data_IF_085224653920
#
_entry.id   IF_085224653920
#
_cell.length_a   1.000
_cell.length_b   1.000
_cell.length_c   1.000
_cell.angle_alpha   90.00
_cell.angle_beta   90.00
_cell.angle_gamma   90.00
#
_symmetry.space_group_name_H-M   'P 1'
#
loop_
_entity.id
_entity.type
_entity.pdbx_description
1 polymer ?
#
# COMPACT_ATOMS: atom_id res chain seq x y z
N UNK A 1 -2.00 -6.87 14.77
CA UNK A 1 -1.90 -5.62 15.50
C UNK A 1 -2.25 -6.33 17.21
N UNK A 2 -1.67 -5.52 18.13
CA UNK A 2 -2.03 -5.43 19.71
C UNK A 2 -3.01 -4.47 19.82
N UNK A 3 -3.36 -4.81 20.70
CA UNK A 3 -4.46 -4.38 21.42
C UNK A 3 -4.36 -3.83 22.99
N UNK A 4 -4.11 -3.24 23.44
CA UNK A 4 -4.38 -2.52 24.87
C UNK A 4 -5.20 -2.30 25.75
N UNK A 5 -5.58 -1.90 26.87
CA UNK A 5 -6.43 -1.52 27.61
C UNK A 5 -6.00 -0.16 28.66
N UNK A 6 -6.46 0.97 28.52
CA UNK A 6 -5.95 2.01 29.66
C UNK A 6 -6.72 1.15 31.00
N UNK A 7 -6.30 2.24 32.02
CA UNK A 7 -6.42 1.62 33.54
C UNK A 7 -8.15 1.29 33.80
N UNK A 8 -8.97 2.47 32.92
CA UNK A 8 -10.51 2.52 32.86
C UNK A 8 -11.04 1.39 31.98
N UNK A 9 -10.40 0.84 31.17
CA UNK A 9 -10.56 -0.74 30.89
C UNK A 9 -11.34 -0.39 29.17
N UNK A 10 -10.63 0.78 28.53
CA UNK A 10 -11.04 1.22 26.75
C UNK A 10 -9.94 0.68 26.13
N UNK A 11 -10.34 -0.36 25.17
CA UNK A 11 -9.74 -1.28 24.20
C UNK A 11 -9.64 -0.05 22.93
N UNK A 12 -7.34 0.11 23.04
CA UNK A 12 -7.10 1.02 22.53
C UNK A 12 -6.08 0.19 21.22
N UNK A 13 -6.21 0.46 20.58
CA UNK A 13 -4.96 -0.10 19.30
C UNK A 13 -3.46 0.52 19.89
N UNK A 14 -2.46 -0.80 19.93
CA UNK A 14 -1.22 -0.48 20.32
C UNK A 14 -0.28 -0.93 18.93
N UNK A 15 -0.16 -0.02 17.74
CA UNK A 15 0.47 -0.49 16.60
C UNK A 15 2.03 -0.78 16.57
N UNK A 16 2.99 -0.17 17.59
CA UNK A 16 4.32 -0.43 18.46
C UNK A 16 4.50 -0.83 19.53
N UNK A 17 3.21 -1.92 20.08
CA UNK A 17 3.52 -2.40 21.50
C UNK A 17 4.05 -1.92 22.54
N UNK A 18 3.97 -0.74 22.46
CA UNK A 18 4.36 -0.07 23.58
C UNK A 18 4.00 0.30 24.53
N UNK A 19 2.80 -0.36 24.79
CA UNK A 19 1.73 0.42 26.14
C UNK A 19 2.02 -0.99 26.66
N UNK A 20 2.08 -0.71 28.74
CA UNK A 20 2.42 -1.72 29.44
C UNK A 20 1.31 -2.26 29.94
N UNK A 21 1.64 -3.35 30.86
CA UNK A 21 0.49 -4.81 30.88
C UNK A 21 0.40 -5.73 29.88
N UNK A 22 -0.61 -6.32 30.19
CA UNK A 22 -1.26 -7.31 29.12
C UNK A 22 -1.91 -6.33 27.94
N UNK A 23 -1.53 -7.25 26.85
CA UNK A 23 -2.23 -7.08 25.44
C UNK A 23 -2.58 -8.21 24.68
N UNK A 24 -3.80 -7.83 23.96
CA UNK A 24 -4.20 -9.32 22.78
C UNK A 24 -3.87 -8.78 21.45
N UNK A 25 -3.51 -9.80 20.80
CA UNK A 25 -3.20 -10.12 19.59
C UNK A 25 -4.30 -10.49 18.58
N UNK A 26 -4.50 -9.56 17.42
CA UNK A 26 -5.49 -9.56 16.32
C UNK A 26 -4.33 -9.90 14.82
N UNK A 27 -5.05 -10.99 14.34
CA UNK A 27 -4.66 -10.99 12.96
C UNK A 27 -5.38 -10.89 11.72
N UNK A 28 -6.78 -10.05 12.06
CA UNK A 28 -7.89 -10.35 11.38
C UNK A 28 -7.46 -9.06 10.24
N UNK A 29 -8.69 -9.13 9.01
CA UNK A 29 -8.45 -7.70 8.13
C UNK A 29 -9.53 -7.29 9.11
N UNK A 30 -9.88 -5.64 8.18
CA UNK A 30 -10.93 -5.03 9.03
C UNK A 30 -12.28 -5.26 8.84
N UNK A 31 -12.72 -5.95 7.61
CA UNK A 31 -13.83 -6.80 7.80
C UNK A 31 -14.30 -7.39 8.48
N UNK A 32 -13.03 -8.76 8.77
CA UNK A 32 -13.19 -9.68 9.22
C UNK A 32 -13.36 -9.03 10.89
N UNK A 33 -12.89 -7.69 11.58
CA UNK A 33 -12.55 -7.67 12.73
C UNK A 33 -14.10 -6.99 12.62
N UNK A 34 -15.06 -5.82 11.90
CA UNK A 34 -16.04 -5.73 11.96
C UNK A 34 -17.24 -6.75 12.09
N UNK A 35 -16.91 -7.85 11.31
CA UNK A 35 -18.22 -9.48 11.64
C UNK A 35 -18.28 -9.70 12.95
N UNK A 36 -16.72 -9.65 13.38
CA UNK A 36 -16.32 -9.90 14.88
C UNK A 36 -16.69 -8.98 15.99
N UNK A 37 -16.82 -7.49 15.67
CA UNK A 37 -17.56 -7.03 16.68
C UNK A 37 -18.87 -7.37 16.77
N UNK A 38 -19.61 -7.11 15.60
CA UNK A 38 -20.94 -7.15 15.26
C UNK A 38 -21.59 -8.79 16.03
N UNK A 39 -20.78 -9.82 16.22
CA UNK A 39 -21.09 -11.13 16.62
C UNK A 39 -20.92 -11.65 17.67
N UNK A 40 -20.16 -10.08 18.20
CA UNK A 40 -19.56 -10.04 19.88
C UNK A 40 -18.04 -11.00 19.95
N UNK A 41 -17.58 -11.52 19.17
CA UNK A 41 -16.63 -12.46 19.29
C UNK A 41 -15.53 -12.15 19.53
N UNK A 42 -15.41 -10.51 19.12
CA UNK A 42 -14.09 -9.81 19.83
C UNK A 42 -14.33 -9.46 21.27
N UNK A 43 -15.32 -9.10 21.89
CA UNK A 43 -15.62 -8.64 22.91
C UNK A 43 -15.25 -9.90 24.18
N UNK A 44 -15.95 -11.05 23.83
CA UNK A 44 -15.32 -12.88 24.27
C UNK A 44 -13.86 -12.86 24.71
N UNK A 45 -13.53 -12.84 22.99
CA UNK A 45 -11.72 -12.93 23.43
C UNK A 45 -11.30 -11.75 23.74
N UNK A 46 -11.71 -10.69 24.20
CA UNK A 46 -10.88 -9.71 24.77
C UNK A 46 -10.78 -9.87 26.50
N UNK A 47 -12.21 -10.41 26.82
CA UNK A 47 -12.60 -10.39 28.24
C UNK A 47 -11.31 -11.83 28.75
N UNK A 48 -11.41 -12.86 27.78
CA UNK A 48 -10.46 -14.16 28.47
C UNK A 48 -9.16 -13.07 28.62
N UNK A 49 -8.79 -12.46 27.01
CA UNK A 49 -7.34 -12.02 27.14
C UNK A 49 -7.04 -11.05 28.43
N UNK A 50 -7.49 -10.35 28.72
CA UNK A 50 -7.71 -9.18 29.88
C UNK A 50 -8.00 -9.82 31.34
N UNK A 51 -8.38 -10.94 31.72
CA UNK A 51 -8.76 -11.73 33.05
C UNK A 51 -10.37 -10.97 33.42
N UNK A 52 -11.16 -10.81 32.78
CA UNK A 52 -12.07 -10.38 33.12
C UNK A 52 -12.07 -9.11 33.66
N UNK A 53 -11.51 -8.31 33.14
CA UNK A 53 -11.70 -6.73 33.33
C UNK A 53 -12.77 -6.19 32.70
N UNK A 54 -12.89 -5.33 33.42
CA UNK A 54 -14.29 -4.33 32.19
C UNK A 54 -13.23 -4.06 31.13
N UNK A 55 -14.29 -4.00 29.83
CA UNK A 55 -13.69 -3.63 28.58
C UNK A 55 -14.73 -2.74 28.38
N UNK A 56 -14.08 -1.29 27.30
CA UNK A 56 -15.04 -0.60 26.83
C UNK A 56 -14.65 -0.50 25.79
N UNK A 57 -15.19 -1.51 24.11
CA UNK A 57 -14.63 -1.72 22.99
C UNK A 57 -15.39 -0.28 22.30
N UNK A 58 -14.33 1.18 22.27
CA UNK A 58 -14.87 2.27 20.96
C UNK A 58 -15.70 1.53 19.57
N UNK A 59 -16.67 1.90 18.76
CA UNK A 59 -17.34 1.78 17.92
C UNK A 59 -16.61 1.67 16.72
N UNK A 60 -15.56 3.09 16.59
CA UNK A 60 -14.56 3.41 15.94
C UNK A 60 -13.62 2.38 15.83
N UNK A 61 -13.26 1.78 16.71
CA UNK A 61 -12.00 0.99 16.85
C UNK A 61 -11.42 0.26 15.71
N UNK A 62 -12.15 -0.16 14.62
CA UNK A 62 -11.94 -0.79 13.26
C UNK A 62 -10.93 0.26 12.62
N UNK A 63 -11.17 1.85 12.73
CA UNK A 63 -10.98 3.12 12.10
C UNK A 63 -9.62 3.31 13.06
N UNK A 64 -9.94 3.90 14.09
CA UNK A 64 -8.59 4.29 15.31
C UNK A 64 -7.26 2.79 14.83
N UNK A 65 -7.49 1.38 14.54
CA UNK A 65 -6.63 0.92 14.06
C UNK A 65 -6.16 0.68 12.74
N UNK A 66 -6.41 0.99 11.85
CA UNK A 66 -6.05 1.75 10.54
C UNK A 66 -5.42 2.87 10.61
N UNK A 67 -5.89 4.36 11.35
CA UNK A 67 -5.09 5.14 11.75
C UNK A 67 -3.88 5.14 12.43
N UNK A 68 -3.87 3.87 13.52
CA UNK A 68 -2.54 3.67 14.11
C UNK A 68 -1.52 2.85 13.54
N UNK A 69 -2.09 1.77 12.55
CA UNK A 69 -1.27 1.08 11.13
C UNK A 69 -0.29 2.27 10.46
N UNK A 70 -1.28 2.91 9.73
CA UNK A 70 -0.54 4.06 9.06
C UNK A 70 0.14 4.83 9.84
N UNK A 71 -0.16 5.70 11.03
CA UNK A 71 1.08 6.07 11.91
C UNK A 71 2.24 5.17 11.81
N UNK A 72 2.49 4.08 12.23
CA UNK A 72 3.94 3.33 12.58
C UNK A 72 4.23 3.44 11.68
N UNK A 73 3.65 2.96 10.42
CA UNK A 73 4.13 2.76 9.04
C UNK A 73 4.83 4.24 8.43
N UNK A 74 4.38 5.51 8.65
CA UNK A 74 4.69 7.04 8.90
C UNK A 74 6.08 7.06 9.37
N UNK A 75 5.87 6.55 10.44
CA UNK A 75 7.12 6.64 11.73
C UNK A 75 8.18 6.25 11.43
N UNK A 76 7.80 4.74 10.83
CA UNK A 76 8.77 3.97 10.26
C UNK A 76 9.40 4.39 8.57
N UNK A 77 8.80 4.35 8.33
CA UNK A 77 9.36 5.54 6.71
C UNK A 77 10.09 6.68 7.27
N UNK A 78 9.23 7.48 8.17
CA UNK A 78 10.33 8.98 8.37
C UNK A 78 11.54 8.47 9.15
N UNK A 79 11.63 7.20 9.84
CA UNK A 79 13.36 6.84 10.12
C UNK A 79 13.89 6.31 9.34
N UNK A 80 13.75 5.27 8.37
CA UNK A 80 14.60 5.18 7.20
C UNK A 80 14.69 6.43 6.61
N UNK A 81 14.05 7.73 6.23
CA UNK A 81 14.36 8.62 5.32
C UNK A 81 15.58 9.67 6.17
N UNK A 82 15.65 9.85 7.34
CA UNK A 82 16.60 10.56 7.93
C UNK A 82 17.80 9.38 8.28
N UNK A 83 17.83 8.39 8.00
CA UNK A 83 18.98 7.68 7.87
C UNK A 83 19.55 7.27 6.63
N UNK A 84 18.92 8.01 5.55
CA UNK A 84 19.24 8.08 4.13
C UNK A 84 18.69 6.97 3.09
N UNK A 85 17.96 6.08 3.85
CA UNK A 85 17.44 4.84 3.19
C UNK A 85 16.30 5.28 2.31
N UNK A 86 15.74 6.25 2.07
CA UNK A 86 14.57 6.73 1.04
C UNK A 86 14.75 7.29 0.08
N UNK A 87 13.90 6.48 -1.06
CA UNK A 87 14.76 7.99 -2.17
C UNK A 87 13.23 8.17 -2.67
N UNK A 88 13.43 9.30 -3.15
CA UNK A 88 12.16 10.13 -3.08
C UNK A 88 11.76 10.60 -4.97
N UNK A 89 11.30 10.99 -5.47
CA UNK A 89 11.48 11.38 -7.03
C UNK A 89 11.63 10.35 -7.67
N UNK A 90 10.68 10.94 -9.25
CA UNK A 90 10.55 9.44 -10.07
C UNK A 90 11.98 9.46 -11.07
N UNK A 91 12.24 10.43 -11.27
CA UNK A 91 14.21 10.32 -11.85
C UNK A 91 14.95 9.35 -11.38
N UNK A 92 14.91 9.98 -10.32
CA UNK A 92 16.31 9.22 -8.99
C UNK A 92 15.91 8.25 -8.53
N UNK A 93 14.22 7.87 -8.50
CA UNK A 93 14.15 6.64 -8.33
C UNK A 93 14.11 5.83 -9.36
N UNK A 94 14.23 5.72 -10.79
CA UNK A 94 14.29 5.57 -11.98
C UNK A 94 15.41 5.11 -12.20
N UNK A 95 16.77 5.40 -11.62
CA UNK A 95 18.24 5.44 -11.91
C UNK A 95 18.64 4.86 -10.96
N UNK A 96 18.14 4.94 -9.56
CA UNK A 96 18.62 3.99 -8.77
C UNK A 96 18.15 2.39 -8.84
N UNK A 97 16.87 2.60 -9.17
CA UNK A 97 16.25 1.19 -9.60
C UNK A 97 17.00 0.83 -11.26
N UNK A 98 17.14 1.23 -11.88
CA UNK A 98 18.03 0.41 -13.21
C UNK A 98 19.30 0.03 -12.73
N UNK A 99 20.10 0.56 -11.51
CA UNK A 99 21.24 0.28 -11.14
C UNK A 99 21.02 -0.73 -9.92
N UNK A 100 20.02 -1.60 -9.27
CA UNK A 100 19.93 -2.65 -8.93
C UNK A 100 20.07 -1.73 -6.97
N UNK A 101 20.21 -0.81 -7.15
CA UNK A 101 20.04 0.04 -5.17
C UNK A 101 18.46 0.27 -4.81
N UNK A 102 17.45 -0.56 -5.36
CA UNK A 102 16.49 0.01 -4.92
C UNK A 102 15.78 -1.79 -4.61
N UNK A 103 15.89 -2.08 -3.27
CA UNK A 103 14.88 -3.11 -2.77
C UNK A 103 13.63 -3.57 -2.56
N UNK A 104 13.07 -2.28 -2.10
CA UNK A 104 11.36 -2.67 -2.45
C UNK A 104 10.97 -1.08 -2.90
N UNK A 105 9.79 -1.16 -3.95
CA UNK A 105 9.64 0.10 -4.93
C UNK A 105 7.84 -0.01 -3.73
N UNK A 106 7.64 1.23 -3.48
CA UNK A 106 6.17 1.54 -2.77
C UNK A 106 5.57 2.59 -3.97
N UNK A 107 4.35 2.43 -3.78
CA UNK A 107 3.19 3.93 -4.57
C UNK A 107 2.45 4.09 -3.46
N UNK A 108 1.95 5.33 -3.76
CA UNK A 108 0.42 5.84 -2.86
C UNK A 108 -0.69 4.82 -3.65
N UNK A 109 -1.57 5.27 -2.86
CA UNK A 109 -2.59 4.49 -3.34
C UNK A 109 -3.64 4.73 -4.61
N UNK A 110 -3.53 6.09 -4.43
CA UNK A 110 -4.12 7.38 -5.63
C UNK A 110 -2.96 7.48 -6.97
N UNK A 111 -1.56 7.13 -7.01
CA UNK A 111 -1.12 7.29 -7.84
C UNK A 111 -1.08 6.69 -9.15
N UNK A 112 -1.42 6.79 -10.02
CA UNK A 112 -1.37 7.06 -11.16
C UNK A 112 -0.84 5.24 -11.99
N UNK A 113 -1.60 4.32 -12.79
CA UNK A 113 -1.06 3.45 -13.52
C UNK A 113 0.01 3.19 -14.00
N UNK A 114 0.18 4.85 -15.16
CA UNK A 114 1.24 4.70 -16.24
C UNK A 114 2.48 5.02 -15.27
N UNK A 115 2.40 6.32 -14.34
CA UNK A 115 3.81 6.33 -13.07
C UNK A 115 4.23 4.87 -12.42
N UNK A 116 3.43 4.02 -12.34
CA UNK A 116 3.63 2.77 -11.35
C UNK A 116 4.41 2.35 -12.56
N UNK A 117 3.95 1.69 -13.68
CA UNK A 117 4.67 1.01 -14.89
C UNK A 117 5.79 1.60 -15.17
N UNK A 118 6.26 2.83 -15.31
CA UNK A 118 7.60 3.63 -15.65
C UNK A 118 8.41 3.05 -14.39
N UNK A 119 8.30 2.83 -13.27
CA UNK A 119 8.65 2.07 -12.32
C UNK A 119 9.40 1.35 -11.76
N UNK A 120 8.19 0.56 -11.85
CA UNK A 120 8.20 -1.09 -11.86
C UNK A 120 8.99 -1.46 -13.25
N UNK A 121 9.05 -1.27 -14.36
CA UNK A 121 9.89 -1.50 -15.84
C UNK A 121 11.52 -0.79 -14.82
N UNK A 122 11.58 -0.09 -14.38
CA UNK A 122 12.68 0.46 -14.45
C UNK A 122 13.33 -0.28 -12.61
N UNK A 123 12.63 -0.94 -11.92
CA UNK A 123 12.89 -1.49 -10.78
C UNK A 123 13.70 -2.97 -11.37
N UNK A 124 12.44 -3.78 -12.29
CA UNK A 124 12.64 -5.32 -13.38
C UNK A 124 14.12 -5.21 -13.60
N UNK A 125 14.50 -4.21 -14.40
CA UNK A 125 15.55 -3.78 -14.81
C UNK A 125 16.74 -3.96 -14.24
N UNK A 126 17.10 -3.35 -13.13
CA UNK A 126 18.36 -3.64 -12.02
C UNK A 126 17.86 -4.66 -10.74
N UNK A 127 17.17 -5.41 -10.99
CA UNK A 127 17.11 -6.70 -10.54
C UNK A 127 16.89 -7.63 -11.32
N UNK A 128 17.17 -7.50 -12.77
CA UNK A 128 17.70 -8.46 -13.02
C UNK A 128 16.24 -9.59 -13.12
N UNK A 129 15.07 -8.99 -13.30
CA UNK A 129 13.79 -9.13 -13.16
C UNK A 129 12.75 -9.67 -14.51
N UNK A 130 13.10 -8.94 -15.39
CA UNK A 130 12.16 -8.78 -16.97
C UNK A 130 11.93 -10.19 -17.14
N UNK A 131 10.73 -9.25 -17.44
CA UNK A 131 9.47 -10.84 -18.14
C UNK A 131 8.63 -11.13 -16.97
N UNK A 132 9.02 -11.03 -15.77
CA UNK A 132 8.43 -11.68 -14.38
C UNK A 132 7.36 -11.52 -14.15
N UNK A 133 7.03 -10.19 -14.90
CA UNK A 133 5.62 -9.51 -14.70
C UNK A 133 5.58 -8.14 -12.97
N UNK A 134 6.46 -8.40 -11.73
CA UNK A 134 6.96 -8.21 -10.92
C UNK A 134 7.01 -6.55 -10.75
N UNK A 135 6.02 -6.45 -9.57
CA UNK A 135 5.86 -4.74 -9.45
C UNK A 135 6.29 -3.89 -8.19
N UNK A 136 6.02 -2.90 -7.59
CA UNK A 136 6.05 -2.35 -6.82
C UNK A 136 4.76 -2.20 -5.67
N UNK A 137 4.46 -2.20 -4.71
CA UNK A 137 3.50 -2.84 -3.88
C UNK A 137 2.84 -1.06 -3.59
N UNK A 138 1.54 -1.22 -4.05
CA UNK A 138 0.31 -0.23 -3.22
C UNK A 138 0.03 -0.11 -1.86
N UNK A 139 0.56 0.99 -1.30
CA UNK A 139 0.12 1.09 0.11
C UNK A 139 -1.33 1.49 -0.10
N UNK A 140 -1.85 1.10 1.31
CA UNK A 140 -3.39 1.75 1.57
C UNK A 140 -2.99 3.03 2.18
N UNK A 141 -2.42 3.96 1.34
CA UNK A 141 -1.93 5.35 1.85
C UNK A 141 -1.85 6.23 0.78
N UNK A 142 -2.81 7.21 0.88
CA UNK A 142 -2.85 8.28 -0.41
C UNK A 142 -1.47 9.73 -0.31
N UNK A 143 -0.95 9.88 -1.12
CA UNK A 143 -0.20 10.97 -1.45
C UNK A 143 -0.10 11.82 -0.40
N UNK A 144 -0.68 12.17 0.45
CA UNK A 144 -1.38 13.32 1.42
C UNK A 144 -1.07 12.54 2.60
N UNK A 145 -1.02 11.33 3.47
CA UNK A 145 -0.32 10.89 4.24
C UNK A 145 1.06 10.39 4.18
N UNK A 146 0.99 9.66 3.35
CA UNK A 146 2.75 9.87 2.85
C UNK A 146 3.65 11.03 2.58
N UNK A 147 2.87 12.23 2.51
CA UNK A 147 3.78 13.93 2.16
C UNK A 147 3.99 14.20 3.58
N UNK A 148 2.90 13.72 4.59
CA UNK A 148 2.64 14.04 6.30
C UNK A 148 3.81 13.32 6.54
N UNK A 149 3.90 12.00 6.62
CA UNK A 149 4.60 11.01 7.52
C UNK A 149 6.21 11.44 6.90
N UNK A 150 6.77 11.54 5.76
CA UNK A 150 7.78 11.94 5.17
C UNK A 150 8.17 13.36 5.28
N UNK A 151 7.36 14.72 5.81
CA UNK A 151 7.46 15.86 6.07
C UNK A 151 8.23 16.52 4.75
N UNK A 152 7.40 15.76 3.13
CA UNK A 152 8.08 16.42 2.06
C UNK A 152 6.65 16.51 1.71
N UNK A 153 6.44 17.33 0.41
CA UNK A 153 5.67 17.72 -0.05
C UNK A 153 4.99 16.76 -1.69
N UNK A 154 3.99 16.18 -2.15
CA UNK A 154 3.76 15.47 -3.05
C UNK A 154 4.46 13.82 -3.59
N UNK A 155 4.60 13.17 -2.28
CA UNK A 155 5.25 11.91 -2.34
C UNK A 155 4.18 10.91 -2.87
N UNK A 156 4.37 10.32 -4.51
CA UNK A 156 3.48 9.52 -4.92
C UNK A 156 4.12 8.28 -4.84
N UNK A 157 5.51 8.46 -5.24
CA UNK A 157 6.28 7.04 -5.09
C UNK A 157 7.53 6.98 -4.33
N UNK A 158 7.75 5.91 -3.90
CA UNK A 158 9.17 6.07 -2.84
C UNK A 158 9.91 4.54 -3.27
N UNK A 159 11.60 4.68 -3.53
CA UNK A 159 12.22 2.99 -3.32
C UNK A 159 12.98 3.30 -2.03
N UNK A 160 12.57 1.88 -1.44
CA UNK A 160 13.61 1.93 0.29
C UNK A 160 15.04 1.16 -0.71
N UNK A 161 16.37 1.52 -0.20
CA UNK A 161 17.75 1.56 -0.67
C UNK A 161 17.77 0.16 -0.18
N UNK A 162 18.65 -0.49 -1.36
CA UNK A 162 19.08 -1.96 -0.89
C UNK A 162 19.26 -2.64 -2.39
N UNK A 163 20.00 -3.45 -1.53
CA UNK A 163 20.26 -4.83 -2.78
C UNK A 163 20.64 -5.74 -2.09
N UNK A 164 20.81 -7.24 -2.91
CA UNK A 164 20.81 -8.38 -2.42
C UNK A 164 21.69 -8.65 -1.36
N UNK A 165 22.76 -8.21 -0.97
CA UNK A 165 23.90 -8.09 0.54
C UNK A 165 23.41 -7.29 1.60
N UNK A 166 22.39 -6.03 1.43
CA UNK A 166 22.14 -5.40 2.46
C UNK A 166 20.03 -5.02 2.33
N UNK A 167 19.27 -5.86 3.11
CA UNK A 167 17.91 -5.28 2.66
C UNK A 167 17.67 -5.38 4.38
N UNK A 168 18.51 -4.61 5.16
CA UNK A 168 18.05 -4.35 6.59
C UNK A 168 16.67 -3.25 6.58
N UNK A 169 17.22 -2.26 5.39
CA UNK A 169 15.60 -1.23 5.97
C UNK A 169 14.90 -1.85 4.90
N UNK A 170 14.87 -2.38 3.91
CA UNK A 170 14.14 -3.14 3.28
C UNK A 170 13.13 -3.85 4.04
N UNK A 171 13.35 -5.04 4.81
CA UNK A 171 13.01 -5.81 5.91
C UNK A 171 12.12 -5.20 7.14
N UNK A 172 12.34 -3.91 7.31
CA UNK A 172 12.13 -2.76 8.68
C UNK A 172 10.97 -2.27 7.65
N UNK A 173 10.56 -1.83 6.73
CA UNK A 173 9.26 -1.26 6.16
C UNK A 173 8.25 -2.09 5.56
N UNK A 174 9.21 -3.15 5.20
CA UNK A 174 8.03 -4.53 4.95
C UNK A 174 7.33 -5.01 5.72
N UNK A 175 8.25 -5.54 7.11
CA UNK A 175 7.31 -5.49 8.40
C UNK A 175 6.14 -4.54 8.62
N UNK A 176 6.57 -3.38 8.53
CA UNK A 176 5.49 -2.14 9.00
C UNK A 176 4.62 -2.26 7.81
N UNK A 177 4.42 -2.38 6.57
CA UNK A 177 4.09 -2.18 5.20
C UNK A 177 3.14 -3.95 5.30
N UNK A 178 3.52 -4.69 6.17
CA UNK A 178 2.31 -5.88 5.74
C UNK A 178 1.67 -5.66 6.89
N UNK A 179 2.07 -5.50 7.70
CA UNK A 179 0.68 -5.16 9.05
C UNK A 179 -0.42 -4.04 8.13
N UNK A 180 -0.15 -3.04 7.94
CA UNK A 180 -0.97 -1.85 7.18
C UNK A 180 -2.41 -2.78 6.28
N UNK A 181 -1.59 -3.79 5.18
CA UNK A 181 -1.95 -4.49 4.12
C UNK A 181 -2.85 -5.28 4.28
N UNK A 182 -2.44 -6.16 5.27
CA UNK A 182 -3.26 -7.22 5.82
C UNK A 182 -4.56 -6.92 6.38
N UNK A 183 -4.61 -5.68 7.48
CA UNK A 183 -5.54 -5.10 8.17
C UNK A 183 -6.56 -4.28 7.13
N UNK A 184 -5.71 -3.97 6.04
CA UNK A 184 -6.63 -2.85 5.07
C UNK A 184 -7.59 -3.91 4.46
N UNK A 185 -7.15 -5.32 4.19
CA UNK A 185 -7.99 -6.57 3.48
C UNK A 185 -8.41 -6.52 1.77
N UNK A 186 -8.59 -7.33 0.90
CA UNK A 186 -8.46 -7.36 -0.18
C UNK A 186 -9.52 -6.10 -0.97
N UNK A 187 -10.24 -5.19 -0.26
CA UNK A 187 -11.25 -3.93 -1.00
C UNK A 187 -10.32 -3.03 -1.26
N UNK A 188 -8.66 -2.90 -0.86
CA UNK A 188 -8.25 -2.08 -1.21
C UNK A 188 -7.43 -2.25 -2.58
N UNK A 189 -7.32 -3.89 -2.50
CA UNK A 189 -6.92 -4.33 -3.63
C UNK A 189 -7.68 -3.95 -5.30
N UNK A 190 -9.03 -4.60 -5.15
CA UNK A 190 -9.95 -4.59 -5.55
C UNK A 190 -10.70 -3.24 -6.79
N UNK A 191 -10.04 -1.93 -5.33
CA UNK A 191 -10.76 -0.54 -5.74
C UNK A 191 -9.52 0.15 -6.48
N UNK A 192 -8.33 -0.54 -6.57
CA UNK A 192 -7.11 -0.42 -7.77
C UNK A 192 -7.31 -1.19 -8.70
N UNK A 193 -8.05 -1.99 -8.80
CA UNK A 193 -8.29 -2.93 -10.55
C UNK A 193 -9.70 -2.30 -10.76
N UNK A 194 -10.78 -1.75 -10.25
CA UNK A 194 -11.84 -1.36 -11.15
C UNK A 194 -11.76 -0.24 -11.84
N UNK A 195 -10.58 0.81 -11.63
CA UNK A 195 -10.70 1.82 -12.07
C UNK A 195 -9.85 2.14 -13.17
N UNK A 196 -9.54 0.37 -13.90
CA UNK A 196 -8.56 -0.23 -14.32
C UNK A 196 -9.16 -1.06 -15.81
N UNK A 197 -10.95 -1.01 -15.84
CA UNK A 197 -11.25 -1.33 -17.23
C UNK A 197 -11.68 -0.42 -18.23
N UNK A 198 -10.91 -0.43 -18.90
CA UNK A 198 -11.56 0.12 -20.64
C UNK A 198 -12.25 1.16 -20.75
N UNK A 199 -11.22 2.35 -21.15
CA UNK A 199 -11.51 3.26 -22.25
C UNK A 199 -10.84 2.33 -23.27
N UNK A 200 -11.08 1.90 -24.27
CA UNK A 200 -10.65 1.40 -25.52
C UNK A 200 -11.00 2.82 -26.08
N UNK A 201 -10.06 3.82 -26.35
CA UNK A 201 -10.32 4.75 -27.82
C UNK A 201 -9.60 4.41 -29.15
N UNK A 202 -10.68 3.81 -29.49
CA UNK A 202 -10.70 4.52 -31.20
C UNK A 202 -9.21 4.36 -31.91
N UNK A 203 -9.64 2.91 -32.46
CA UNK A 203 -8.86 2.88 -33.93
C UNK A 203 -10.18 2.68 -35.02
N UNK A 204 -9.66 4.21 -36.01
CA UNK A 204 -10.22 4.76 -36.94
C UNK A 204 -9.86 3.69 -37.85
N UNK A 205 -11.19 3.25 -38.85
CA UNK A 205 -10.66 2.20 -40.19
C UNK A 205 -10.60 3.57 -40.98
N UNK A 206 -8.80 2.79 -41.52
CA UNK A 206 -8.81 3.84 -43.21
C UNK A 206 -9.09 2.78 -43.73
N UNK A 207 -10.38 3.70 -44.84
CA UNK A 207 -10.97 3.12 -45.98
C UNK A 207 -10.26 2.51 -46.82
N UNK A 208 -11.56 1.48 -47.41
CA UNK A 208 -11.25 0.45 -48.55
C UNK A 208 -12.68 0.82 -49.49
N UNK A 209 -12.61 1.47 -50.38
CA UNK A 209 -13.85 1.81 -51.03
C UNK A 209 -13.60 1.14 -52.17
N UNK A 210 -14.56 0.56 -53.02
CA UNK A 210 -14.12 0.18 -54.19
C UNK A 210 -14.64 0.85 -55.25
N UNK A 211 -13.23 1.51 -56.69
CA UNK A 211 -14.15 2.60 -57.64
C UNK A 211 -14.58 1.59 -58.39
N UNK A 212 -15.44 1.87 -58.91
CA UNK A 212 -16.59 1.24 -59.47
C UNK A 212 -16.28 2.04 -60.97
N UNK A 213 -15.86 0.93 -62.16
CA UNK A 213 -15.58 1.52 -63.72
C UNK A 213 -16.62 2.12 -63.96
N UNK A 214 -16.28 3.69 -64.87
CA UNK A 214 -17.34 4.07 -65.51
C UNK A 214 -16.39 4.52 -66.61
N UNK A 215 -16.90 4.00 -67.81
CA UNK A 215 -16.80 4.43 -69.28
C UNK A 215 -16.91 5.77 -69.99
N UNK A 216 -15.31 6.24 -70.30
CA UNK A 216 -15.75 7.55 -71.41
C UNK A 216 -14.82 7.06 -72.52
N UNK A 217 -15.58 7.37 -73.50
CA UNK A 217 -15.38 7.05 -75.18
C UNK A 217 -14.31 8.06 -75.47
N UNK A 218 -13.02 7.71 -76.53
CA UNK A 218 -12.49 8.52 -77.38
C UNK A 218 -13.61 9.22 -78.45
N UNK A 219 -12.94 10.70 -78.66
CA UNK A 219 -13.05 11.12 -80.14
C UNK A 219 -11.85 11.89 -80.29
#
# INVERSE_FOLDING_TARGET
MRLAISPDGLVLPDAGAKAPGRGAWIGVSRDELEKAIAEGHLKRALMRAFKGAPLTIPDDLPERISAALARHLGDRLGLELRSGNIVMGSARIEEQARSGRIAVLLHASDSSTDGRRKLDQAWRVGTDAEGTGQRGMVLPLDRMMLSVALGRDNVVHLGVAGHPGDMRAANRVLQAVSRVVQYAGQDAADATNETGRDASGNADPLMGGAAHSDEYVKD
#
